data_IF_060102177569
#
_entry.id   IF_060102177569
#
_cell.length_a   1.000
_cell.length_b   1.000
_cell.length_c   1.000
_cell.angle_alpha   90.00
_cell.angle_beta   90.00
_cell.angle_gamma   90.00
#
_symmetry.space_group_name_H-M   'P 1'
#
loop_
_entity.id
_entity.type
_entity.pdbx_description
1 polymer ?
#
# COMPACT_ATOMS: atom_id res chain seq x y z
N UNK A 1 -34.08 -18.38 -5.43
CA UNK A 1 -34.70 -17.68 -4.23
C UNK A 1 -33.99 -16.75 -3.74
N UNK A 2 -34.24 -15.26 -4.33
CA UNK A 2 -33.38 -14.04 -4.35
C UNK A 2 -33.68 -13.89 -2.77
N UNK A 3 -32.92 -13.37 -2.16
CA UNK A 3 -33.34 -13.07 -0.28
C UNK A 3 -33.22 -11.83 -0.68
N UNK A 4 -34.70 -11.00 -0.39
CA UNK A 4 -35.15 -9.72 0.05
C UNK A 4 -34.14 -9.40 1.02
N UNK A 5 -33.13 -8.06 0.52
CA UNK A 5 -32.11 -7.10 0.88
C UNK A 5 -33.78 -6.12 2.25
N UNK A 6 -33.76 -7.01 3.03
CA UNK A 6 -34.08 -5.90 4.25
C UNK A 6 -33.58 -4.74 3.91
N UNK A 7 -34.40 -3.77 3.79
CA UNK A 7 -33.86 -2.17 3.96
C UNK A 7 -33.54 -1.74 5.48
N UNK A 8 -31.93 -1.82 5.62
CA UNK A 8 -31.40 -0.95 6.32
C UNK A 8 -31.17 0.59 6.19
N UNK A 9 -31.15 0.72 7.39
CA UNK A 9 -31.22 1.88 7.91
C UNK A 9 -29.74 2.12 8.21
N UNK A 10 -29.28 3.74 7.84
CA UNK A 10 -28.11 3.92 9.08
C UNK A 10 -28.04 5.14 9.78
N UNK A 11 -27.84 4.95 10.54
CA UNK A 11 -27.52 6.46 11.57
C UNK A 11 -26.10 6.77 11.73
N UNK A 12 -26.14 8.09 11.44
CA UNK A 12 -24.97 8.87 11.65
C UNK A 12 -24.80 10.20 12.22
N UNK A 13 -24.37 10.14 13.54
CA UNK A 13 -23.85 10.99 14.18
C UNK A 13 -22.87 11.49 13.92
N UNK A 14 -22.38 12.84 14.01
CA UNK A 14 -21.43 13.95 13.57
C UNK A 14 -21.09 15.06 14.99
N UNK A 15 -19.85 15.10 15.39
CA UNK A 15 -19.66 15.78 16.16
C UNK A 15 -17.81 16.20 16.02
N UNK A 16 -17.55 17.46 16.47
CA UNK A 16 -16.31 18.14 16.51
C UNK A 16 -15.67 17.67 17.98
N UNK A 17 -14.49 16.84 17.90
CA UNK A 17 -13.39 16.71 19.10
C UNK A 17 -13.21 18.27 19.89
N UNK A 18 -13.39 18.14 21.33
CA UNK A 18 -13.02 19.41 21.93
C UNK A 18 -11.87 18.70 22.23
N UNK A 19 -11.60 17.35 22.77
CA UNK A 19 -10.16 17.27 23.29
C UNK A 19 -9.75 15.79 22.01
N UNK A 20 -8.62 15.71 22.07
CA UNK A 20 -8.04 14.69 21.16
C UNK A 20 -8.61 13.08 21.76
N UNK A 21 -9.30 12.04 20.71
CA UNK A 21 -9.55 11.11 21.10
C UNK A 21 -8.21 9.68 21.45
N UNK A 22 -7.75 9.69 22.18
CA UNK A 22 -6.28 8.51 22.45
C UNK A 22 -6.57 6.85 21.69
N UNK A 23 -6.53 6.79 20.84
CA UNK A 23 -6.79 5.11 19.88
C UNK A 23 -5.30 5.13 18.57
N UNK A 24 -5.14 3.95 18.67
CA UNK A 24 -4.26 3.75 17.77
C UNK A 24 -4.46 3.89 16.25
N UNK A 25 -5.87 3.70 15.87
CA UNK A 25 -6.01 4.18 14.35
C UNK A 25 -7.33 5.37 14.48
N UNK A 26 -7.48 5.82 13.68
CA UNK A 26 -8.44 7.27 13.49
C UNK A 26 -9.91 6.63 13.30
N UNK A 27 -9.97 5.21 12.64
CA UNK A 27 -10.66 4.57 12.17
C UNK A 27 -10.85 2.65 13.18
N UNK A 28 -12.38 2.79 14.11
CA UNK A 28 -12.07 1.84 15.01
C UNK A 28 -13.53 1.35 15.50
N UNK A 29 -13.87 -0.01 16.18
CA UNK A 29 -15.47 0.09 16.67
C UNK A 29 -15.28 0.39 18.11
N UNK A 30 -16.55 1.20 18.28
CA UNK A 30 -16.65 1.61 20.29
C UNK A 30 -18.28 0.81 20.04
N UNK A 31 -18.21 0.86 21.16
CA UNK A 31 -20.01 0.02 22.00
C UNK A 31 -20.98 -0.40 20.51
N UNK A 32 -19.98 -0.94 19.61
CA UNK A 32 -20.93 -1.77 18.15
C UNK A 32 -20.84 -0.82 16.85
N UNK A 33 -20.98 0.30 16.97
CA UNK A 33 -20.84 1.82 16.17
C UNK A 33 -19.74 1.63 15.39
N UNK A 34 -19.44 2.51 14.53
CA UNK A 34 -17.90 2.83 13.53
C UNK A 34 -17.91 4.05 14.32
N UNK A 35 -16.54 3.92 14.47
CA UNK A 35 -16.31 5.76 14.69
C UNK A 35 -14.98 5.85 13.61
N UNK A 36 -15.26 6.78 12.33
CA UNK A 36 -14.26 7.72 12.27
C UNK A 36 -13.68 9.18 12.86
N UNK A 37 -12.67 9.22 12.92
CA UNK A 37 -12.05 10.38 13.51
C UNK A 37 -11.29 11.38 11.39
N UNK A 38 -11.82 12.21 11.62
CA UNK A 38 -11.69 13.20 10.02
C UNK A 38 -10.92 14.13 10.40
N UNK A 39 -10.15 14.87 9.98
CA UNK A 39 -9.38 16.23 9.77
C UNK A 39 -10.50 17.56 9.14
N UNK A 40 -11.44 16.92 8.34
CA UNK A 40 -12.07 17.45 7.55
C UNK A 40 -13.89 16.85 7.52
N UNK A 41 -14.92 17.36 7.31
CA UNK A 41 -15.93 16.54 7.36
C UNK A 41 -16.55 16.32 5.77
N UNK A 42 -16.27 17.37 4.82
CA UNK A 42 -16.13 17.46 3.24
C UNK A 42 -15.79 16.44 2.55
N UNK A 43 -14.56 16.77 2.97
CA UNK A 43 -12.83 16.24 2.07
C UNK A 43 -13.16 14.72 2.63
N UNK A 44 -13.85 14.24 3.79
CA UNK A 44 -13.52 13.16 4.16
C UNK A 44 -11.73 12.50 4.92
N UNK A 45 -11.08 13.68 5.02
CA UNK A 45 -9.60 13.52 4.99
C UNK A 45 -9.20 12.65 6.55
N UNK A 46 -8.79 11.95 7.08
CA UNK A 46 -7.96 11.43 8.03
C UNK A 46 -7.66 12.33 9.07
N UNK A 47 -8.15 11.75 9.79
CA UNK A 47 -7.64 12.86 11.08
C UNK A 47 -6.41 13.39 11.65
N UNK A 48 -6.40 14.46 12.08
CA UNK A 48 -4.71 15.13 12.53
C UNK A 48 -4.22 14.26 13.66
N UNK A 49 -3.23 13.49 13.40
CA UNK A 49 -2.56 13.10 14.53
C UNK A 49 -2.45 13.81 15.91
N UNK A 50 -2.47 13.93 16.59
CA UNK A 50 -2.11 14.30 17.90
C UNK A 50 -0.70 13.67 18.84
N UNK A 51 0.03 13.87 19.25
CA UNK A 51 1.16 13.23 20.37
C UNK A 51 0.72 13.98 21.87
N UNK A 52 -0.29 13.32 22.77
CA UNK A 52 -0.23 13.70 23.95
C UNK A 52 1.12 13.51 25.02
N UNK A 53 1.65 13.58 25.77
CA UNK A 53 2.51 13.85 26.59
C UNK A 53 1.58 13.60 28.37
N UNK A 54 2.00 12.45 28.72
CA UNK A 54 1.37 12.52 30.01
C UNK A 54 3.08 12.62 31.43
N UNK A 55 2.83 13.87 32.27
CA UNK A 55 3.24 14.02 33.19
C UNK A 55 2.97 12.81 34.43
N UNK A 56 4.13 12.14 34.85
CA UNK A 56 3.75 11.52 35.94
C UNK A 56 3.86 12.01 37.00
N UNK A 57 3.10 12.48 37.99
CA UNK A 57 3.69 12.80 39.38
C UNK A 57 4.33 12.41 39.99
N UNK A 58 5.65 12.54 40.46
CA UNK A 58 6.90 12.22 41.39
C UNK A 58 7.99 10.86 40.38
N UNK A 59 7.92 10.81 39.16
CA UNK A 59 8.70 10.01 38.24
C UNK A 59 9.45 10.88 37.53
N UNK A 60 10.75 10.51 37.81
CA UNK A 60 11.77 11.10 36.74
C UNK A 60 11.88 10.67 35.61
N UNK A 61 10.86 10.16 34.95
CA UNK A 61 10.75 9.36 33.92
C UNK A 61 10.32 10.42 32.99
N UNK A 62 10.67 10.02 31.22
CA UNK A 62 10.34 10.69 29.82
C UNK A 62 9.07 10.72 30.11
N UNK A 63 8.26 11.46 29.72
CA UNK A 63 6.16 11.57 29.75
C UNK A 63 6.21 10.20 28.54
N UNK A 64 5.35 9.46 28.93
CA UNK A 64 4.51 8.74 27.84
C UNK A 64 3.96 9.59 27.15
N UNK A 65 4.26 9.00 25.70
CA UNK A 65 4.03 9.69 24.56
C UNK A 65 2.38 8.62 24.16
N UNK A 66 1.78 9.18 23.75
CA UNK A 66 0.31 8.59 23.80
C UNK A 66 -0.04 9.20 22.32
N UNK A 67 -0.51 7.96 21.26
CA UNK A 67 -1.01 8.60 20.01
C UNK A 67 -2.46 8.84 20.02
N UNK A 68 -3.05 10.01 19.77
CA UNK A 68 -4.51 10.31 19.10
C UNK A 68 -4.77 11.14 18.33
N UNK A 69 -5.94 11.37 18.16
CA UNK A 69 -6.65 11.67 17.04
C UNK A 69 -7.35 12.97 17.38
N UNK A 70 -7.05 14.11 16.49
CA UNK A 70 -8.38 15.57 16.13
C UNK A 70 -8.59 15.81 14.85
N UNK A 71 -9.81 16.53 15.17
CA UNK A 71 -11.06 17.09 14.30
C UNK A 71 -12.02 16.63 14.31
N UNK A 72 -12.61 15.93 13.29
CA UNK A 72 -14.49 16.29 13.62
C UNK A 72 -14.53 14.09 13.92
N UNK A 73 -15.38 13.70 14.21
CA UNK A 73 -16.30 12.42 14.34
C UNK A 73 -17.16 12.32 13.62
N UNK A 74 -17.16 10.85 13.30
CA UNK A 74 -18.59 10.68 12.38
C UNK A 74 -18.76 9.19 13.34
N UNK A 75 -19.59 8.77 14.12
CA UNK A 75 -20.32 7.59 14.37
C UNK A 75 -20.86 7.27 13.64
N UNK A 76 -21.58 5.82 13.20
CA UNK A 76 -22.34 5.24 12.04
C UNK A 76 -22.56 3.74 12.55
N UNK A 77 -24.25 3.87 12.79
CA UNK A 77 -24.64 2.02 13.25
C UNK A 77 -25.73 2.59 11.90
N UNK A 78 -25.90 0.86 11.86
CA UNK A 78 -26.82 -0.08 10.86
C UNK A 78 -26.99 -0.72 11.58
N UNK A 79 -28.66 -0.84 11.42
CA UNK A 79 -29.57 -1.43 12.13
C UNK A 79 -30.68 -1.93 10.77
N UNK A 80 -32.08 -2.69 11.37
CA UNK A 80 -33.33 -2.88 10.54
C UNK A 80 -34.31 -1.83 11.32
N UNK A 81 -33.77 -2.04 12.82
CA UNK A 81 -35.03 -1.02 13.74
C UNK A 81 -34.24 0.44 13.99
N UNK A 82 -35.30 1.54 13.52
CA UNK A 82 -34.74 3.08 14.13
C UNK A 82 -35.09 3.23 15.16
N UNK A 83 -36.00 2.43 16.04
CA UNK A 83 -35.49 2.89 17.46
C UNK A 83 -34.46 2.27 18.29
N UNK A 84 -34.23 1.01 17.46
CA UNK A 84 -32.39 0.66 18.07
C UNK A 84 -31.41 1.61 17.45
N UNK A 85 -31.55 2.17 16.29
CA UNK A 85 -30.50 2.83 15.71
C UNK A 85 -30.53 4.15 16.89
N UNK A 86 -31.49 4.72 17.57
CA UNK A 86 -31.65 6.06 18.13
C UNK A 86 -30.89 6.16 19.86
N UNK A 87 -31.33 4.86 19.97
CA UNK A 87 -30.72 3.78 21.25
C UNK A 87 -29.58 3.79 21.14
N UNK A 88 -28.87 3.03 19.88
CA UNK A 88 -27.40 2.99 20.35
C UNK A 88 -26.51 4.33 20.31
N UNK A 89 -27.32 5.61 19.24
CA UNK A 89 -26.53 6.42 19.32
C UNK A 89 -27.24 7.35 21.05
N UNK A 90 -27.60 6.87 21.15
CA UNK A 90 -27.86 7.58 22.31
C UNK A 90 -26.98 7.47 23.74
N UNK A 91 -26.05 6.08 23.40
CA UNK A 91 -24.76 5.86 24.11
C UNK A 91 -24.12 7.15 24.04
N UNK A 92 -23.64 7.54 22.70
CA UNK A 92 -22.87 8.15 22.44
C UNK A 92 -22.79 10.26 23.45
N UNK A 93 -24.60 10.18 23.43
CA UNK A 93 -24.44 11.75 24.44
C UNK A 93 -24.01 12.25 25.32
N UNK A 94 -23.56 11.22 26.13
CA UNK A 94 -23.08 11.34 27.54
C UNK A 94 -21.44 10.83 27.92
N UNK A 95 -21.16 10.30 26.83
CA UNK A 95 -19.52 9.89 26.91
C UNK A 95 -18.68 10.02 26.19
N UNK A 96 -17.25 10.34 26.95
CA UNK A 96 -16.07 10.61 26.16
C UNK A 96 -15.85 9.46 24.85
N UNK A 97 -15.33 9.68 24.02
CA UNK A 97 -14.73 8.78 23.01
C UNK A 97 -13.68 7.95 23.68
N UNK A 98 -13.10 6.23 23.32
CA UNK A 98 -11.74 6.02 23.50
C UNK A 98 -11.56 5.48 24.56
N UNK A 99 -10.44 5.59 24.73
CA UNK A 99 -9.29 5.24 25.99
C UNK A 99 -8.88 6.91 26.85
N UNK A 100 -9.19 6.62 27.84
CA UNK A 100 -9.09 7.40 29.41
C UNK A 100 -9.92 8.41 29.16
N UNK A 101 -11.18 8.11 28.42
CA UNK A 101 -12.40 8.98 29.10
C UNK A 101 -12.55 10.10 30.32
N UNK A 102 -11.98 9.30 31.28
CA UNK A 102 -12.19 9.43 32.88
C UNK A 102 -11.34 10.84 32.87
N UNK A 103 -10.19 10.78 32.00
CA UNK A 103 -9.29 11.85 32.03
C UNK A 103 -9.55 13.08 31.03
N UNK A 104 -10.89 13.11 31.04
CA UNK A 104 -11.37 14.05 29.99
C UNK A 104 -10.69 14.16 28.10
N UNK A 105 -10.23 12.96 27.65
CA UNK A 105 -10.22 12.82 26.57
C UNK A 105 -11.23 12.18 25.52
N UNK A 106 -10.74 12.35 24.31
CA UNK A 106 -12.70 12.10 23.49
C UNK A 106 -13.33 13.11 23.70
N UNK A 107 -13.81 14.25 24.21
CA UNK A 107 -15.16 14.76 24.28
C UNK A 107 -15.28 15.44 22.93
N UNK A 108 -16.36 15.58 23.06
CA UNK A 108 -17.16 15.69 21.49
C UNK A 108 -18.35 16.91 21.62
N UNK A 109 -18.21 17.70 20.80
CA UNK A 109 -19.37 19.22 20.52
C UNK A 109 -19.70 18.16 19.42
N UNK A 110 -21.36 17.40 19.43
CA UNK A 110 -22.15 17.27 18.75
C UNK A 110 -22.95 18.13 18.05
N UNK A 111 -22.54 18.12 16.70
CA UNK A 111 -23.00 18.98 15.81
C UNK A 111 -24.89 18.26 15.14
N UNK A 112 -24.86 16.95 14.28
CA UNK A 112 -25.28 16.61 13.62
C UNK A 112 -26.22 15.24 13.71
N UNK A 113 -27.28 14.83 13.59
CA UNK A 113 -27.55 13.34 13.74
C UNK A 113 -28.53 13.01 12.32
N UNK A 114 -28.37 12.18 11.54
CA UNK A 114 -28.65 11.83 10.29
C UNK A 114 -29.12 10.24 10.18
N UNK A 115 -30.40 10.04 9.90
CA UNK A 115 -30.51 8.50 9.84
C UNK A 115 -31.02 8.54 7.74
N UNK A 116 -30.12 7.88 7.29
CA UNK A 116 -29.90 7.81 5.37
C UNK A 116 -30.58 5.86 5.76
N UNK A 117 -31.17 5.94 4.53
CA UNK A 117 -31.29 4.26 3.89
C UNK A 117 -29.93 3.55 3.62
N UNK A 118 -29.33 2.62 4.65
CA UNK A 118 -28.19 2.02 4.32
C UNK A 118 -28.11 1.43 3.24
N UNK A 119 -27.16 2.25 2.19
CA UNK A 119 -26.79 1.67 1.04
C UNK A 119 -25.45 0.86 1.33
N UNK A 120 -25.76 -0.24 1.35
CA UNK A 120 -24.44 -1.10 1.21
C UNK A 120 -23.42 -0.92 -0.17
N UNK A 121 -22.72 -0.09 0.06
CA UNK A 121 -21.92 -0.18 -0.33
C UNK A 121 -20.55 -1.39 -0.40
N UNK A 122 -21.13 -1.94 -1.81
CA UNK A 122 -20.05 -2.99 -1.55
C UNK A 122 -18.39 -3.17 -1.58
N UNK A 123 -17.69 -3.43 -0.38
CA UNK A 123 -16.58 -3.29 -0.26
C UNK A 123 -16.00 -3.52 -1.97
N UNK A 124 -15.10 -2.13 -2.49
CA UNK A 124 -14.65 -2.39 -3.96
C UNK A 124 -13.77 -4.25 -3.91
N UNK A 125 -14.49 -4.86 -4.49
CA UNK A 125 -13.58 -6.08 -4.45
C UNK A 125 -12.50 -5.78 -4.94
N UNK A 126 -11.70 -6.02 -4.22
CA UNK A 126 -10.07 -6.22 -4.03
C UNK A 126 -9.51 -7.65 -4.55
N UNK A 127 -9.49 -7.06 -5.89
CA UNK A 127 -8.99 -8.15 -6.95
C UNK A 127 -7.40 -8.31 -6.14
N UNK A 128 -7.69 -9.46 -5.59
CA UNK A 128 -6.22 -10.07 -5.22
C UNK A 128 -4.88 -10.28 -6.02
N UNK A 129 -4.17 -9.40 -6.42
CA UNK A 129 -2.93 -9.17 -7.50
C UNK A 129 -2.72 -10.63 -7.39
N UNK A 130 -2.87 -11.06 -8.71
CA UNK A 130 -2.42 -12.36 -8.97
C UNK A 130 -0.88 -12.26 -9.57
N UNK A 131 -0.13 -12.84 -8.66
CA UNK A 131 1.42 -12.95 -9.82
C UNK A 131 1.10 -14.13 -10.75
N UNK A 132 1.05 -13.44 -12.46
CA UNK A 132 0.53 -14.37 -13.61
C UNK A 132 1.67 -15.97 -13.55
N UNK A 133 1.49 -17.18 -13.75
CA UNK A 133 1.92 -18.32 -14.14
C UNK A 133 3.22 -17.98 -15.03
N UNK A 134 2.92 -17.15 -16.09
CA UNK A 134 4.07 -16.52 -17.54
C UNK A 134 3.43 -15.20 -17.63
N UNK A 135 4.28 -14.89 -19.04
CA UNK A 135 4.07 -13.98 -19.76
C UNK A 135 3.64 -14.18 -20.93
N UNK A 136 2.32 -13.55 -21.06
CA UNK A 136 1.58 -13.73 -22.54
C UNK A 136 2.33 -13.47 -23.82
N UNK A 137 2.42 -13.85 -25.27
CA UNK A 137 3.37 -14.01 -26.24
C UNK A 137 3.39 -13.00 -26.96
N UNK A 138 2.38 -12.02 -26.80
CA UNK A 138 2.19 -10.80 -27.64
C UNK A 138 1.75 -9.64 -26.88
N UNK A 139 3.13 -8.79 -26.28
CA UNK A 139 2.45 -7.85 -25.73
C UNK A 139 3.64 -6.47 -26.69
N UNK A 140 3.35 -5.43 -27.03
CA UNK A 140 4.26 -4.46 -27.80
C UNK A 140 5.79 -4.87 -27.61
N UNK A 141 6.59 -3.99 -28.36
CA UNK A 141 8.06 -3.76 -28.08
C UNK A 141 8.50 -3.09 -26.79
N UNK A 142 7.93 -2.34 -26.84
CA UNK A 142 7.98 -1.32 -25.91
C UNK A 142 7.49 -1.41 -24.35
N UNK A 143 6.29 -2.08 -24.46
CA UNK A 143 6.20 -2.98 -22.91
C UNK A 143 6.94 -4.03 -23.00
N UNK A 144 7.59 -4.66 -23.75
CA UNK A 144 8.37 -5.71 -23.42
C UNK A 144 10.05 -5.72 -22.81
N UNK A 145 10.34 -3.97 -23.77
CA UNK A 145 11.09 -3.21 -22.81
C UNK A 145 11.07 -2.65 -21.22
N UNK A 146 10.12 -2.35 -21.31
CA UNK A 146 9.62 -1.80 -19.92
C UNK A 146 9.40 -2.95 -19.08
N UNK A 147 9.23 -4.04 -19.37
CA UNK A 147 8.84 -5.60 -18.59
C UNK A 147 10.21 -5.70 -18.17
N UNK A 148 11.66 -6.02 -19.22
CA UNK A 148 12.44 -5.81 -18.91
C UNK A 148 13.44 -4.82 -18.12
N UNK A 149 13.32 -3.89 -18.33
CA UNK A 149 13.50 -2.58 -16.94
C UNK A 149 12.81 -2.95 -16.05
N UNK A 150 11.86 -3.02 -15.74
CA UNK A 150 11.16 -3.42 -14.26
C UNK A 150 11.72 -4.83 -14.06
N UNK A 151 12.54 -5.85 -14.56
CA UNK A 151 12.92 -6.88 -13.95
C UNK A 151 14.31 -6.99 -13.49
N UNK A 152 15.25 -6.10 -14.27
CA UNK A 152 16.48 -5.75 -14.08
C UNK A 152 16.49 -4.56 -13.60
N UNK A 153 16.23 -3.83 -13.24
CA UNK A 153 16.33 -2.55 -12.13
C UNK A 153 17.09 -3.04 -10.93
N UNK A 154 16.82 -4.12 -10.09
CA UNK A 154 17.38 -4.37 -8.78
C UNK A 154 19.09 -5.03 -8.96
N UNK A 155 19.20 -5.43 -10.11
CA UNK A 155 20.50 -6.60 -11.16
C UNK A 155 21.15 -5.55 -10.75
N UNK A 156 21.63 -3.89 -11.07
CA UNK A 156 22.68 -2.69 -11.01
C UNK A 156 22.97 -2.74 -9.80
N UNK A 157 24.27 -1.83 -9.91
CA UNK A 157 24.97 -0.88 -9.19
C UNK A 157 23.94 0.89 -8.96
N UNK A 158 23.39 0.76 -8.45
CA UNK A 158 22.94 2.35 -8.30
C UNK A 158 23.92 3.20 -7.04
N UNK A 159 23.36 4.56 -7.26
CA UNK A 159 24.32 5.38 -6.21
C UNK A 159 23.15 5.29 -4.96
N UNK A 160 22.76 4.31 -4.84
CA UNK A 160 21.64 4.26 -3.07
C UNK A 160 22.04 2.71 -2.72
N UNK A 161 22.61 1.81 -3.88
CA UNK A 161 22.69 0.48 -3.06
C UNK A 161 23.69 -0.21 -4.27
N UNK A 162 23.73 -1.41 -3.90
CA UNK A 162 24.47 -2.27 -4.97
C UNK A 162 23.30 -3.35 -4.79
N UNK A 163 23.61 -3.86 -6.67
CA UNK A 163 23.11 -5.10 -6.86
C UNK A 163 22.86 -6.23 -6.24
N UNK A 164 21.21 -6.17 -5.79
CA UNK A 164 20.84 -7.38 -5.14
C UNK A 164 21.47 -8.68 -4.88
N UNK A 165 21.95 -9.01 -5.86
CA UNK A 165 22.57 -10.50 -6.16
C UNK A 165 24.10 -10.47 -6.09
N UNK A 166 24.38 -9.20 -5.49
CA UNK A 166 26.00 -8.67 -5.57
C UNK A 166 26.66 -9.08 -6.29
N UNK A 167 26.60 -9.48 -7.49
CA UNK A 167 27.13 -9.65 -9.24
C UNK A 167 25.96 -8.69 -10.01
N UNK A 168 27.30 -7.28 -10.30
CA UNK A 168 26.35 -6.81 -11.80
C UNK A 168 26.52 -7.66 -12.99
N UNK A 169 24.60 -7.21 -13.31
CA UNK A 169 24.24 -7.42 -14.17
C UNK A 169 24.82 -6.64 -15.59
N UNK A 170 25.30 -7.27 -16.76
CA UNK A 170 25.50 -6.38 -17.79
C UNK A 170 24.31 -6.13 -18.90
N UNK A 171 23.84 -4.92 -18.52
CA UNK A 171 22.71 -4.71 -19.40
C UNK A 171 22.53 -4.09 -20.91
N UNK A 172 22.48 -4.98 -22.07
CA UNK A 172 23.10 -4.54 -23.60
C UNK A 172 22.17 -3.19 -24.05
N UNK A 173 20.77 -3.20 -23.68
CA UNK A 173 19.87 -2.44 -24.30
C UNK A 173 20.07 -0.85 -23.73
N UNK A 174 20.68 0.14 -23.92
CA UNK A 174 21.50 1.48 -23.37
C UNK A 174 20.12 1.97 -23.22
N UNK A 175 18.92 2.56 -23.32
CA UNK A 175 17.96 2.77 -22.59
C UNK A 175 17.50 2.09 -21.32
N UNK A 176 17.43 0.94 -21.45
CA UNK A 176 17.34 -0.37 -20.35
C UNK A 176 18.13 0.34 -19.23
N UNK A 177 19.81 0.13 -19.91
CA UNK A 177 20.65 0.46 -18.57
C UNK A 177 20.22 1.34 -17.96
N UNK A 178 20.68 2.61 -18.77
CA UNK A 178 20.07 4.07 -17.98
C UNK A 178 18.88 3.67 -17.18
N UNK A 179 18.05 3.55 -17.82
CA UNK A 179 16.48 3.73 -16.42
C UNK A 179 16.90 2.83 -15.34
N UNK A 180 17.26 1.55 -15.27
CA UNK A 180 17.88 0.59 -14.39
C UNK A 180 18.92 1.55 -13.41
N UNK A 181 20.31 1.92 -13.84
CA UNK A 181 21.15 2.41 -12.90
C UNK A 181 20.71 3.80 -12.46
N UNK A 182 19.57 4.51 -13.09
CA UNK A 182 19.27 6.13 -12.64
C UNK A 182 17.90 5.96 -12.05
N UNK A 183 17.15 4.76 -11.74
CA UNK A 183 16.19 4.54 -11.08
C UNK A 183 15.55 5.28 -9.55
N UNK A 184 16.93 5.56 -9.12
CA UNK A 184 16.99 6.40 -7.83
C UNK A 184 16.97 7.66 -7.80
N UNK A 185 17.36 8.34 -9.30
CA UNK A 185 17.77 9.64 -9.52
C UNK A 185 16.70 10.42 -10.51
N UNK A 186 16.63 11.73 -10.63
CA UNK A 186 15.72 12.12 -11.78
C UNK A 186 16.73 12.64 -12.79
N UNK A 187 16.42 11.80 -14.08
CA UNK A 187 17.20 11.87 -15.21
C UNK A 187 16.05 12.12 -15.87
N UNK A 188 15.93 13.44 -17.18
CA UNK A 188 14.82 14.44 -17.91
C UNK A 188 14.89 13.27 -18.94
N UNK A 189 15.93 12.57 -19.98
CA UNK A 189 16.32 11.77 -21.18
C UNK A 189 16.09 10.74 -21.32
N UNK A 190 14.98 9.76 -20.80
CA UNK A 190 14.29 8.58 -20.50
C UNK A 190 13.14 8.03 -20.41
N UNK A 191 12.56 7.50 -21.43
CA UNK A 191 10.91 7.42 -21.38
C UNK A 191 10.30 6.11 -20.43
N UNK A 192 11.49 5.28 -19.77
CA UNK A 192 11.42 4.15 -19.38
C UNK A 192 11.39 4.75 -17.33
N UNK A 193 12.51 5.13 -17.14
CA UNK A 193 12.55 6.18 -16.24
C UNK A 193 11.76 6.57 -15.63
N UNK A 194 10.93 7.16 -15.64
CA UNK A 194 9.60 7.62 -14.78
C UNK A 194 8.65 5.97 -14.60
N UNK A 195 8.45 5.67 -15.20
CA UNK A 195 7.58 4.32 -15.31
C UNK A 195 8.77 3.24 -14.10
N UNK A 196 9.95 3.07 -14.71
CA UNK A 196 10.24 1.92 -13.25
C UNK A 196 10.23 2.51 -11.82
N UNK A 197 10.48 3.91 -11.98
CA UNK A 197 10.34 4.80 -10.31
C UNK A 197 8.62 4.35 -10.09
N UNK A 198 7.66 4.30 -11.03
CA UNK A 198 6.82 4.67 -10.48
C UNK A 198 6.12 3.20 -9.91
N UNK A 199 6.58 2.18 -10.76
CA UNK A 199 6.17 0.52 -10.37
C UNK A 199 6.90 0.15 -9.09
N UNK A 200 8.29 0.45 -8.87
CA UNK A 200 9.15 0.09 -7.90
C UNK A 200 8.29 0.82 -6.48
N UNK A 201 8.11 2.07 -6.42
CA UNK A 201 7.38 2.70 -5.45
C UNK A 201 6.31 2.35 -5.42
N UNK A 202 5.28 1.59 -6.42
CA UNK A 202 4.02 1.38 -5.95
C UNK A 202 3.99 -0.09 -5.12
N UNK A 203 4.97 -1.00 -5.95
CA UNK A 203 5.20 -2.28 -5.45
C UNK A 203 5.61 -2.58 -4.47
N UNK A 204 6.67 -1.66 -3.89
CA UNK A 204 7.18 -1.39 -2.94
C UNK A 204 6.30 -0.91 -1.57
N UNK A 205 5.20 -0.22 -2.11
CA UNK A 205 4.08 0.70 -0.76
C UNK A 205 3.22 -0.86 -0.91
N UNK A 206 2.88 -1.49 -2.06
CA UNK A 206 2.05 -2.66 -2.01
C UNK A 206 2.12 -4.18 -0.88
N UNK A 207 3.83 -4.03 -0.62
CA UNK A 207 4.26 -4.84 -0.09
C UNK A 207 4.47 -4.63 1.27
N UNK A 208 4.51 -3.18 1.30
CA UNK A 208 4.90 -2.89 3.10
C UNK A 208 3.78 -3.25 4.08
N UNK A 209 4.20 -3.91 4.49
CA UNK A 209 3.64 -4.41 6.30
C UNK A 209 4.55 -4.19 7.01
N UNK A 210 3.91 -3.65 8.41
CA UNK A 210 5.25 -3.60 9.73
C UNK A 210 6.33 -4.46 9.48
N UNK A 211 7.38 -3.80 9.71
CA UNK A 211 8.97 -4.64 9.41
C UNK A 211 9.07 -5.68 10.66
N UNK A 212 9.27 -7.26 9.51
CA UNK A 212 10.04 -7.73 10.41
C UNK A 212 11.57 -7.47 10.45
N UNK A 213 11.96 -7.43 11.68
CA UNK A 213 13.58 -7.43 12.09
C UNK A 213 14.29 -8.87 11.00
N UNK A 214 14.72 -8.72 10.26
CA UNK A 214 15.29 -9.93 9.27
C UNK A 214 17.01 -9.62 9.74
N UNK A 215 17.42 -10.45 10.69
CA UNK A 215 19.21 -10.47 10.79
C UNK A 215 19.18 -10.95 9.23
N UNK A 216 19.09 -11.20 8.08
CA UNK A 216 19.77 -11.68 7.11
C UNK A 216 19.27 -11.55 5.79
N UNK A 217 19.96 -11.12 4.98
CA UNK A 217 19.25 -10.69 3.82
C UNK A 217 18.84 -11.72 2.72
N UNK A 218 19.48 -13.20 3.06
CA UNK A 218 18.82 -14.27 2.34
C UNK A 218 18.87 -15.61 3.16
N UNK A 219 18.15 -16.73 3.05
CA UNK A 219 18.20 -18.20 4.00
C UNK A 219 19.24 -18.52 3.74
N UNK A 220 20.16 -18.95 5.08
CA UNK A 220 21.16 -19.58 4.54
C UNK A 220 20.73 -21.10 4.56
N UNK A 221 19.80 -21.13 5.48
CA UNK A 221 19.28 -22.84 5.53
C UNK A 221 19.14 -23.53 4.29
N UNK A 222 19.31 -23.10 2.94
CA UNK A 222 18.83 -23.63 1.94
C UNK A 222 20.24 -23.88 0.71
N UNK A 223 21.33 -23.87 1.88
CA UNK A 223 22.50 -23.96 1.22
C UNK A 223 23.08 -22.35 0.69
N UNK A 224 24.25 -22.16 -0.31
CA UNK A 224 25.22 -21.10 -0.82
C UNK A 224 24.14 -20.40 -2.09
N UNK A 225 23.94 -19.68 -2.38
CA UNK A 225 23.40 -18.81 -3.51
C UNK A 225 24.86 -18.41 -4.41
N UNK A 226 24.80 -19.02 -5.74
CA UNK A 226 26.10 -19.02 -6.87
C UNK A 226 25.38 -17.51 -7.42
N UNK A 227 26.33 -16.18 -7.07
CA UNK A 227 25.23 -15.24 -7.27
C UNK A 227 26.33 -14.97 -8.78
N UNK A 228 27.36 -15.28 -8.91
CA UNK A 228 28.50 -15.63 -10.77
C UNK A 228 26.93 -16.19 -11.52
N UNK A 229 26.61 -17.03 -11.16
CA UNK A 229 25.46 -18.09 -12.06
C UNK A 229 24.37 -17.64 -12.32
N UNK A 230 24.20 -17.21 -11.05
CA UNK A 230 22.64 -16.34 -11.61
C UNK A 230 22.76 -15.22 -12.62
N UNK A 231 24.01 -13.76 -12.23
CA UNK A 231 23.87 -13.06 -13.18
C UNK A 231 24.02 -13.46 -14.63
N UNK A 232 24.94 -14.01 -15.09
CA UNK A 232 24.96 -15.03 -16.25
C UNK A 232 23.93 -16.06 -16.69
N UNK A 233 22.88 -15.91 -16.33
CA UNK A 233 21.46 -16.43 -16.80
C UNK A 233 20.35 -15.12 -17.07
N UNK A 234 20.67 -14.87 -15.88
CA UNK A 234 20.42 -13.06 -16.79
C UNK A 234 20.62 -12.53 -17.83
N UNK A 235 21.63 -12.38 -17.85
CA UNK A 235 22.15 -11.77 -18.88
C UNK A 235 21.74 -12.74 -20.27
N UNK A 236 22.03 -13.69 -20.39
CA UNK A 236 21.58 -14.59 -21.01
C UNK A 236 20.38 -14.52 -21.90
N UNK A 237 19.26 -13.84 -20.72
CA UNK A 237 17.70 -13.97 -21.02
C UNK A 237 17.03 -12.79 -21.30
N UNK A 238 18.07 -11.72 -21.12
CA UNK A 238 17.80 -10.18 -20.74
C UNK A 238 16.82 -9.98 -22.69
N UNK A 239 17.26 -10.01 -23.68
CA UNK A 239 16.68 -10.07 -24.97
C UNK A 239 15.47 -10.45 -24.75
N UNK A 240 14.86 -11.35 -24.35
CA UNK A 240 13.26 -11.43 -24.29
C UNK A 240 12.56 -11.63 -22.48
N UNK A 241 11.66 -10.21 -23.01
CA UNK A 241 10.58 -10.29 -21.69
C UNK A 241 10.11 -12.14 -21.32
N UNK A 242 9.38 -12.36 -22.43
CA UNK A 242 9.34 -14.41 -21.71
C UNK A 242 10.36 -14.91 -20.92
N UNK A 243 11.74 -15.25 -21.68
CA UNK A 243 12.66 -15.39 -21.21
C UNK A 243 12.96 -15.38 -19.83
N UNK A 244 13.19 -13.83 -19.81
CA UNK A 244 13.08 -13.41 -18.42
C UNK A 244 12.54 -13.43 -17.47
N UNK A 245 11.51 -12.93 -17.67
CA UNK A 245 9.99 -13.10 -16.69
C UNK A 245 9.90 -14.78 -16.10
N UNK A 246 9.82 -15.78 -16.84
CA UNK A 246 9.82 -16.93 -16.85
C UNK A 246 11.22 -17.62 -15.92
N UNK A 247 12.42 -17.21 -16.33
CA UNK A 247 13.42 -17.50 -15.25
C UNK A 247 12.84 -17.07 -14.08
N UNK A 248 12.62 -15.65 -14.02
CA UNK A 248 12.71 -15.22 -12.16
C UNK A 248 11.38 -15.64 -11.74
N UNK A 249 10.19 -16.16 -12.38
CA UNK A 249 8.76 -16.99 -11.84
C UNK A 249 9.50 -18.17 -11.15
N UNK A 250 10.61 -18.62 -11.78
CA UNK A 250 10.93 -20.12 -11.67
C UNK A 250 12.27 -20.64 -10.86
N UNK A 251 12.89 -19.24 -10.63
CA UNK A 251 14.02 -19.07 -9.48
C UNK A 251 14.19 -19.52 -8.19
N UNK A 252 14.27 -20.53 -7.60
CA UNK A 252 14.38 -20.51 -6.38
C UNK A 252 15.48 -19.60 -5.70
N UNK A 253 16.32 -19.14 -6.32
CA UNK A 253 17.43 -18.40 -5.86
C UNK A 253 16.85 -16.95 -5.56
N UNK A 254 16.15 -16.52 -5.95
CA UNK A 254 15.39 -15.30 -5.80
C UNK A 254 14.32 -15.42 -4.88
N UNK A 255 13.79 -16.43 -4.75
CA UNK A 255 12.59 -16.61 -3.86
C UNK A 255 13.69 -16.52 -2.78
N UNK A 256 14.42 -16.75 -2.54
CA UNK A 256 15.34 -17.38 -0.92
C UNK A 256 16.12 -15.68 -0.48
N UNK A 257 16.01 -14.78 -1.39
CA UNK A 257 16.59 -13.59 -1.22
C UNK A 257 15.39 -12.34 -0.94
N UNK A 258 15.35 -12.83 0.40
CA UNK A 258 14.62 -12.08 1.37
C UNK A 258 15.15 -11.06 2.04
N UNK A 259 15.25 -10.02 1.13
CA UNK A 259 15.57 -8.89 1.49
C UNK A 259 15.81 -8.38 2.54
N UNK A 260 16.95 -7.94 3.54
CA UNK A 260 17.21 -6.95 4.67
C UNK A 260 16.26 -5.52 4.78
N UNK A 261 15.04 -5.63 3.68
CA UNK A 261 14.37 -4.02 3.64
C UNK A 261 13.03 -4.69 4.00
N UNK A 262 12.87 -3.52 4.51
CA UNK A 262 11.35 -2.93 5.35
C UNK A 262 10.01 -3.60 4.55
N UNK A 263 9.95 -5.24 3.59
CA UNK A 263 8.86 -5.70 3.09
C UNK A 263 8.62 -6.89 3.31
N UNK A 264 7.72 -7.65 2.99
CA UNK A 264 7.15 -8.77 3.08
C UNK A 264 7.30 -9.20 2.45
N UNK A 265 8.36 -10.19 1.62
CA UNK A 265 8.23 -10.58 0.34
C UNK A 265 9.98 -11.00 0.20
N UNK A 266 9.91 -11.88 -0.94
CA UNK A 266 10.65 -12.14 -1.87
C UNK A 266 11.19 -11.06 -2.99
N UNK A 267 12.61 -11.31 -3.09
CA UNK A 267 12.93 -10.58 -4.41
C UNK A 267 12.57 -10.51 -5.94
N UNK A 268 12.72 -11.70 -5.83
CA UNK A 268 11.18 -12.70 -6.71
C UNK A 268 10.01 -11.54 -6.76
N UNK A 269 9.20 -11.69 -5.76
CA UNK A 269 7.92 -11.58 -5.71
C UNK A 269 7.65 -10.05 -6.14
N UNK A 270 9.17 -9.15 -5.57
CA UNK A 270 8.76 -7.81 -5.64
C UNK A 270 8.79 -7.85 -7.78
N UNK A 271 9.92 -8.18 -7.81
CA UNK A 271 9.83 -8.09 -9.31
C UNK A 271 9.17 -8.58 -10.23
N UNK A 272 8.38 -9.69 -9.76
CA UNK A 272 6.88 -10.43 -10.61
C UNK A 272 5.42 -9.38 -9.92
N UNK A 273 5.87 -8.82 -9.02
CA UNK A 273 4.39 -8.02 -8.65
C UNK A 273 4.42 -6.75 -9.10
N UNK A 274 5.59 -5.97 -9.98
CA UNK A 274 5.89 -4.42 -10.89
C UNK A 274 5.55 -4.65 -12.07
N UNK A 275 6.07 -5.98 -12.53
CA UNK A 275 5.34 -6.40 -13.53
C UNK A 275 3.94 -6.86 -14.46
N UNK A 276 3.33 -6.85 -13.06
CA UNK A 276 1.91 -7.75 -12.96
C UNK A 276 1.25 -6.54 -13.19
N UNK A 277 1.86 -5.51 -12.04
CA UNK A 277 1.14 -3.93 -12.21
C UNK A 277 1.41 -3.29 -13.59
N UNK A 278 2.54 -3.21 -14.37
CA UNK A 278 2.83 -2.69 -15.01
C UNK A 278 1.60 -3.17 -16.43
N UNK A 279 1.42 -4.90 -16.50
CA UNK A 279 0.66 -5.23 -17.78
C UNK A 279 -0.92 -4.95 -17.31
N UNK A 280 -1.16 -5.07 -16.02
CA UNK A 280 -2.62 -4.37 -15.30
C UNK A 280 -3.12 -3.26 -16.09
N UNK A 281 -2.31 -2.05 -16.20
CA UNK A 281 -2.67 -1.03 -16.36
C UNK A 281 -2.12 -0.96 -17.56
N UNK A 282 -1.54 -1.68 -18.26
CA UNK A 282 -1.99 -1.51 -20.08
C UNK A 282 -3.33 -2.13 -20.18
N UNK A 283 -3.32 -3.05 -19.57
CA UNK A 283 -4.77 -4.09 -20.23
C UNK A 283 -6.02 -3.12 -19.94
N UNK A 284 -5.53 -2.58 -18.62
CA UNK A 284 -7.04 -0.92 -18.38
C UNK A 284 -7.17 -0.20 -19.09
N UNK A 285 -6.13 0.31 -20.25
CA UNK A 285 -5.59 1.53 -21.01
C UNK A 285 -5.49 2.25 -19.94
N UNK A 286 -4.57 2.66 -18.77
CA UNK A 286 -4.03 3.05 -18.03
C UNK A 286 -3.03 3.63 -18.43
N UNK A 287 -2.31 2.60 -18.86
CA UNK A 287 -1.07 3.14 -19.54
C UNK A 287 -1.08 2.78 -21.06
N UNK A 288 -1.15 3.83 -21.73
CA UNK A 288 -0.73 4.26 -23.30
C UNK A 288 0.20 4.31 -23.60
N UNK A 289 0.68 3.35 -25.04
CA UNK A 289 2.24 3.53 -25.90
C UNK A 289 1.99 3.60 -26.85
N UNK A 290 2.24 4.95 -27.72
CA UNK A 290 2.46 5.21 -28.64
C UNK A 290 3.16 6.27 -28.87
N UNK A 291 3.70 5.52 -30.62
CA UNK A 291 4.75 6.19 -31.27
C UNK A 291 5.92 6.42 -29.93
N UNK A 292 6.43 5.51 -29.74
CA UNK A 292 7.49 4.94 -28.46
C UNK A 292 7.38 5.72 -27.56
N UNK A 293 6.11 6.46 -27.36
CA UNK A 293 6.15 6.99 -25.74
C UNK A 293 5.68 6.66 -24.93
N UNK A 294 5.48 6.57 -23.84
CA UNK A 294 5.02 6.11 -22.78
C UNK A 294 3.80 7.11 -22.38
N UNK A 295 2.66 6.98 -21.72
CA UNK A 295 1.71 7.89 -21.39
C UNK A 295 0.82 7.05 -19.97
N UNK A 296 1.28 6.84 -18.70
CA UNK A 296 0.04 6.90 -17.82
C UNK A 296 -0.65 7.80 -17.09
N UNK A 297 -2.28 7.81 -17.90
CA UNK A 297 -3.37 8.43 -17.30
C UNK A 297 -3.35 8.26 -15.11
N UNK A 298 -3.18 9.61 -14.79
CA UNK A 298 -3.52 9.89 -13.44
C UNK A 298 -4.52 9.01 -13.00
N UNK A 299 -4.75 7.73 -12.03
CA UNK A 299 -5.65 7.69 -11.50
C UNK A 299 -6.24 8.22 -10.31
N UNK A 300 -7.20 9.44 -10.20
CA UNK A 300 -7.12 9.70 -8.66
C UNK A 300 -6.68 8.93 -7.61
N UNK A 301 -6.67 9.16 -6.66
CA UNK A 301 -5.86 8.23 -5.58
C UNK A 301 -7.15 7.80 -4.79
N UNK A 302 -8.52 7.13 -5.42
CA UNK A 302 -9.60 6.39 -4.94
C UNK A 302 -9.53 5.18 -5.33
N UNK A 303 -8.40 4.61 -6.44
CA UNK A 303 -8.86 3.39 -7.71
C UNK A 303 -7.11 2.31 -7.08
N UNK A 304 -7.29 2.20 -5.58
CA UNK A 304 -6.15 1.41 -5.29
C UNK A 304 -7.24 0.51 -4.07
#
# INVERSE_FOLDING_TARGET
MGTVSQDKKMITLTGRLLTPVITPKPTYKHNGCWVRILSDLETEKKGRLAIVGKLVKGGRKAPTLLKGFRGFVKVSYVDESEERLRERIATFLGQGLGSKTKEGYGRVDWIDCQISDYQAQQPPKWKKLKIRKGLGPDYPKELQRLIIALLLHDFVHTNKHQSKIYEQVTIEDEEIREACVHHHNSIKDNDLLPLVQYYDGLASYIAQKKPYKSYSRYNTQDGKIDFKALAREIEKRQHSAYQLYQFVYQSKALTRLVKSMDYKGSLRNHLLLMVNLAINDYRQEKLIISNGNFQLLSSSATDV
#
